data_IF_741796983217
#
_entry.id   IF_741796983217
#
_cell.length_a   1.000
_cell.length_b   1.000
_cell.length_c   1.000
_cell.angle_alpha   90.00
_cell.angle_beta   90.00
_cell.angle_gamma   90.00
#
_symmetry.space_group_name_H-M   'P 1'
#
loop_
_entity.id
_entity.type
_entity.pdbx_description
1 polymer ?
#
# COMPACT_ATOMS: atom_id res chain seq x y z
N UNK A 1 -115.30 32.19 7.45
CA UNK A 1 -115.08 30.85 7.74
C UNK A 1 -114.63 30.70 9.54
N UNK A 2 -114.61 29.25 9.66
CA UNK A 2 -114.53 28.61 10.78
C UNK A 2 -113.60 29.06 11.95
N UNK A 3 -113.81 28.95 13.46
CA UNK A 3 -113.22 29.19 14.37
C UNK A 3 -112.00 28.04 14.52
N UNK A 4 -110.77 28.19 15.51
CA UNK A 4 -110.52 27.54 16.43
C UNK A 4 -109.03 27.21 17.18
N UNK A 5 -108.61 28.06 18.13
CA UNK A 5 -108.79 27.67 19.59
C UNK A 5 -107.60 26.59 19.96
N UNK A 6 -106.20 26.93 20.73
CA UNK A 6 -106.06 26.00 21.90
C UNK A 6 -104.32 26.27 21.77
N UNK A 7 -103.46 26.28 22.65
CA UNK A 7 -102.43 25.68 24.27
C UNK A 7 -101.78 24.26 23.39
N UNK A 8 -100.20 24.02 23.80
CA UNK A 8 -100.08 24.16 24.79
C UNK A 8 -98.75 23.69 24.80
N UNK A 9 -97.77 24.10 26.24
CA UNK A 9 -97.15 23.19 27.24
C UNK A 9 -96.08 22.25 26.61
N UNK A 10 -94.97 22.95 27.39
CA UNK A 10 -93.80 21.22 27.52
C UNK A 10 -92.85 20.98 26.49
N UNK A 11 -91.97 21.59 26.79
CA UNK A 11 -90.75 21.04 25.78
C UNK A 11 -89.17 21.44 26.66
N UNK A 12 -89.02 20.79 27.89
CA UNK A 12 -87.50 20.72 28.58
C UNK A 12 -86.84 21.86 29.40
N UNK A 13 -87.51 22.10 31.32
CA UNK A 13 -86.60 21.14 31.73
C UNK A 13 -85.31 20.41 31.46
N UNK A 14 -83.91 21.06 30.53
CA UNK A 14 -82.63 20.78 30.47
C UNK A 14 -82.41 21.93 30.98
N UNK A 15 -82.38 23.24 30.90
CA UNK A 15 -81.84 24.22 30.11
C UNK A 15 -80.58 25.20 31.73
N UNK A 16 -81.49 24.55 32.78
CA UNK A 16 -80.71 24.81 34.34
C UNK A 16 -79.67 24.27 34.88
N UNK A 17 -79.35 22.79 34.12
CA UNK A 17 -78.68 21.37 35.15
C UNK A 17 -76.99 21.55 34.40
N UNK A 18 -76.70 22.23 33.59
CA UNK A 18 -75.52 22.01 32.91
C UNK A 18 -74.48 22.77 33.16
N UNK A 19 -74.42 23.66 34.19
CA UNK A 19 -73.56 24.64 34.45
C UNK A 19 -72.60 23.98 35.30
N UNK A 20 -72.83 22.69 35.55
CA UNK A 20 -71.70 21.47 36.85
C UNK A 20 -71.87 20.16 36.04
N UNK A 21 -71.13 20.88 34.75
CA UNK A 21 -70.59 19.52 33.64
C UNK A 21 -69.30 20.04 33.45
N UNK A 22 -68.51 19.88 34.49
CA UNK A 22 -67.37 19.20 34.56
C UNK A 22 -66.08 19.88 33.80
N UNK A 23 -65.37 21.21 33.87
CA UNK A 23 -64.10 21.47 33.83
C UNK A 23 -62.76 20.46 33.55
N UNK A 24 -63.53 19.44 32.82
CA UNK A 24 -62.80 18.49 32.62
C UNK A 24 -61.55 19.02 31.47
N UNK A 25 -60.59 18.90 32.45
CA UNK A 25 -59.12 19.41 31.49
C UNK A 25 -58.61 18.30 30.74
N UNK A 26 -59.32 17.84 29.28
CA UNK A 26 -58.58 17.03 28.39
C UNK A 26 -57.52 16.91 28.55
N UNK A 27 -56.29 16.20 29.04
CA UNK A 27 -54.63 15.97 28.68
C UNK A 27 -54.97 15.35 27.36
N UNK A 28 -54.10 15.72 26.81
CA UNK A 28 -53.87 15.69 25.27
C UNK A 28 -52.11 15.07 25.17
N UNK A 29 -52.47 13.54 25.00
CA UNK A 29 -51.35 13.09 25.00
C UNK A 29 -51.09 12.65 23.42
N UNK A 30 -49.99 13.07 22.87
CA UNK A 30 -49.75 13.06 21.62
C UNK A 30 -47.87 12.51 21.26
N UNK A 31 -47.32 11.80 20.61
CA UNK A 31 -46.30 11.12 20.54
C UNK A 31 -45.50 11.63 19.21
N UNK A 32 -44.19 12.05 19.87
CA UNK A 32 -43.43 12.14 18.86
C UNK A 32 -42.26 11.33 18.48
N UNK A 33 -41.75 10.93 17.77
CA UNK A 33 -41.22 9.56 17.24
C UNK A 33 -39.89 10.19 16.26
N UNK A 34 -38.71 10.01 16.88
CA UNK A 34 -37.31 10.29 15.93
C UNK A 34 -36.62 9.02 15.96
N UNK A 35 -36.16 8.61 14.79
CA UNK A 35 -35.57 7.28 14.62
C UNK A 35 -34.12 7.87 13.36
N UNK A 36 -32.84 7.24 14.04
CA UNK A 36 -31.69 7.70 13.44
C UNK A 36 -31.22 5.93 13.50
N UNK A 37 -30.76 6.22 12.10
CA UNK A 37 -29.70 4.88 11.46
C UNK A 37 -28.35 5.16 11.03
N UNK A 38 -27.41 4.68 11.34
CA UNK A 38 -25.75 5.07 11.12
C UNK A 38 -25.13 3.34 10.78
N UNK A 39 -24.65 3.64 10.41
CA UNK A 39 -23.48 2.62 9.51
C UNK A 39 -21.86 3.10 9.42
N UNK A 40 -21.09 2.38 9.10
CA UNK A 40 -19.17 2.62 9.29
C UNK A 40 -19.36 2.02 7.89
N UNK A 41 -17.92 2.97 7.57
CA UNK A 41 -17.24 2.42 6.35
C UNK A 41 -15.93 1.31 6.22
N UNK A 42 -15.81 0.72 5.57
CA UNK A 42 -14.55 0.06 5.58
C UNK A 42 -13.17 0.65 4.84
N UNK A 43 -12.01 -0.35 6.18
CA UNK A 43 -10.54 0.29 5.61
C UNK A 43 -10.33 -0.91 4.22
N UNK A 44 -9.47 -0.57 2.93
CA UNK A 44 -9.47 -1.36 1.84
C UNK A 44 -8.16 -0.80 0.69
N UNK A 45 -7.28 -0.75 1.82
CA UNK A 45 -5.56 -1.02 0.64
C UNK A 45 -5.25 -2.01 -0.04
N UNK A 46 -4.60 -2.45 -1.07
CA UNK A 46 -4.18 -3.56 -1.65
C UNK A 46 -3.57 -3.22 -2.43
N UNK A 47 -2.33 -4.06 -2.91
CA UNK A 47 -1.31 -4.28 -3.55
C UNK A 47 -2.10 -4.77 -5.32
N UNK A 48 -2.23 -4.24 -6.11
CA UNK A 48 -2.46 -4.26 -7.46
C UNK A 48 -1.23 -4.64 -8.28
N UNK A 49 -1.19 -5.14 -9.60
CA UNK A 49 -0.37 -4.78 -10.92
C UNK A 49 1.24 -5.55 -10.55
N UNK A 50 1.05 -6.50 -9.71
CA UNK A 50 2.74 -6.55 -9.63
C UNK A 50 3.42 -7.36 -10.44
N UNK A 51 4.48 -6.74 -10.15
CA UNK A 51 5.63 -7.56 -11.86
C UNK A 51 6.95 -7.20 -11.73
N UNK A 52 8.08 -7.29 -12.33
CA UNK A 52 9.35 -6.85 -12.88
C UNK A 52 9.00 -5.40 -12.90
N UNK A 53 10.45 -5.22 -12.57
CA UNK A 53 10.31 -3.95 -13.30
C UNK A 53 10.37 -3.68 -14.53
N UNK A 54 10.09 -2.33 -14.91
CA UNK A 54 9.96 -1.84 -16.28
C UNK A 54 8.62 -2.49 -17.07
N UNK A 55 7.15 -2.59 -16.54
CA UNK A 55 6.22 -3.50 -17.24
C UNK A 55 5.90 -2.24 -17.78
N UNK A 56 6.24 -0.53 -17.96
CA UNK A 56 5.91 0.05 -19.24
C UNK A 56 6.69 1.10 -19.15
N UNK A 57 6.69 1.95 -20.40
CA UNK A 57 7.62 2.41 -20.88
C UNK A 57 8.12 4.17 -20.30
N UNK A 58 7.27 4.67 -19.45
CA UNK A 58 7.30 5.63 -18.75
C UNK A 58 8.05 5.01 -17.54
N UNK A 59 7.72 4.23 -16.91
CA UNK A 59 8.89 3.59 -15.92
C UNK A 59 10.30 3.28 -16.63
N UNK A 60 11.10 3.27 -17.41
CA UNK A 60 12.05 3.06 -18.25
C UNK A 60 13.02 4.55 -18.36
N UNK A 61 14.16 4.43 -17.93
CA UNK A 61 15.20 5.08 -18.51
C UNK A 61 15.43 5.34 -19.92
N UNK A 62 14.16 4.96 -20.41
CA UNK A 62 14.62 4.65 -22.55
C UNK A 62 15.08 4.06 -22.99
N UNK A 63 15.35 2.55 -22.37
CA UNK A 63 16.47 1.58 -22.39
C UNK A 63 17.62 1.76 -21.93
N UNK A 64 18.08 2.66 -21.07
CA UNK A 64 19.37 3.27 -20.66
C UNK A 64 19.22 2.54 -18.99
N UNK A 65 18.32 1.99 -18.68
CA UNK A 65 18.12 1.27 -17.40
C UNK A 65 18.33 0.02 -17.75
N UNK A 66 17.72 -0.75 -16.06
CA UNK A 66 18.70 -2.39 -15.69
C UNK A 66 17.29 -2.60 -15.27
N UNK A 67 16.71 -3.92 -15.54
CA UNK A 67 15.89 -4.67 -14.51
C UNK A 67 16.59 -5.61 -14.00
N UNK A 68 17.52 -6.52 -14.25
CA UNK A 68 18.64 -7.07 -13.30
C UNK A 68 19.96 -6.70 -13.98
N UNK A 69 20.83 -6.60 -13.14
CA UNK A 69 22.77 -6.79 -12.53
C UNK A 69 22.79 -8.30 -12.88
N UNK A 70 23.68 -8.41 -12.98
CA UNK A 70 23.96 -10.02 -13.13
C UNK A 70 25.28 -10.58 -13.82
N UNK A 71 26.14 -9.74 -14.62
CA UNK A 71 27.57 -9.83 -15.07
C UNK A 71 27.37 -10.54 -16.03
N UNK A 72 26.47 -10.52 -16.45
CA UNK A 72 26.01 -11.33 -18.05
C UNK A 72 26.76 -10.71 -19.40
N UNK A 73 27.65 -10.87 -20.02
CA UNK A 73 27.82 -10.35 -21.14
C UNK A 73 28.61 -8.93 -21.01
N UNK A 74 28.78 -7.87 -21.66
CA UNK A 74 29.16 -7.15 -22.53
C UNK A 74 28.96 -6.00 -21.24
N UNK A 75 28.09 -5.47 -21.52
CA UNK A 75 27.06 -4.81 -20.38
C UNK A 75 26.73 -5.24 -18.92
N UNK A 76 26.97 -6.61 -18.98
CA UNK A 76 26.71 -6.87 -17.40
C UNK A 76 25.62 -6.73 -16.78
N UNK A 77 23.85 -6.82 -17.82
CA UNK A 77 23.03 -6.32 -17.02
C UNK A 77 21.71 -6.42 -18.16
N UNK A 78 20.87 -7.07 -17.79
CA UNK A 78 19.28 -6.94 -18.74
C UNK A 78 18.59 -5.46 -18.61
N UNK A 79 18.38 -5.16 -20.17
CA UNK A 79 17.88 -3.50 -19.70
C UNK A 79 16.62 -3.18 -19.30
N UNK A 80 15.81 -2.27 -18.96
CA UNK A 80 15.08 -1.74 -18.23
C UNK A 80 13.83 -2.25 -19.25
N UNK A 81 13.63 -2.41 -20.39
CA UNK A 81 12.28 -3.09 -21.14
C UNK A 81 12.18 -4.18 -21.54
N UNK A 82 13.08 -4.99 -20.87
CA UNK A 82 13.36 -6.71 -21.51
C UNK A 82 12.41 -7.28 -20.77
N UNK A 83 11.32 -7.03 -20.40
CA UNK A 83 9.99 -7.56 -19.17
C UNK A 83 8.85 -6.88 -19.35
N UNK A 84 9.09 -5.22 -20.49
CA UNK A 84 8.31 -4.57 -20.83
C UNK A 84 6.56 -5.45 -21.38
N UNK A 85 5.82 -5.45 -20.68
CA UNK A 85 4.60 -5.75 -20.40
C UNK A 85 3.80 -4.99 -21.49
N UNK A 86 3.92 -3.78 -21.20
CA UNK A 86 2.70 -2.61 -21.46
C UNK A 86 1.40 -2.56 -20.62
N UNK A 87 0.23 -2.05 -21.91
CA UNK A 87 -1.02 -1.94 -21.30
C UNK A 87 -2.33 -3.56 -21.09
N UNK A 88 -1.18 -4.49 -21.40
CA UNK A 88 -1.63 -6.05 -21.59
C UNK A 88 -1.36 -7.13 -20.52
N UNK A 89 -2.76 -7.01 -19.37
CA UNK A 89 -2.94 -7.87 -18.15
C UNK A 89 -2.48 -7.65 -17.26
N UNK A 90 -2.71 -6.97 -16.50
CA UNK A 90 -2.25 -6.83 -15.28
C UNK A 90 -2.22 -7.98 -13.75
N UNK A 91 -2.09 -9.06 -14.16
CA UNK A 91 -2.38 -10.20 -13.39
C UNK A 91 -1.21 -10.85 -13.79
N UNK A 92 0.25 -10.63 -14.57
CA UNK A 92 0.84 -11.69 -15.01
C UNK A 92 2.31 -10.44 -14.23
N UNK A 93 3.16 -11.65 -13.98
CA UNK A 93 4.56 -10.54 -13.78
C UNK A 93 5.94 -10.45 -14.51
N UNK A 94 5.45 -10.35 -16.00
CA UNK A 94 5.74 -9.78 -16.94
C UNK A 94 5.48 -10.21 -18.34
N UNK A 95 5.94 -9.72 -19.44
CA UNK A 95 5.59 -10.35 -20.42
C UNK A 95 5.85 -12.00 -20.90
N UNK A 96 4.52 -12.63 -21.40
CA UNK A 96 4.90 -13.54 -21.96
C UNK A 96 6.04 -14.06 -22.56
N UNK A 97 6.77 -15.31 -22.19
CA UNK A 97 8.11 -16.00 -22.52
C UNK A 97 9.37 -14.94 -22.33
N UNK A 98 8.98 -13.63 -21.76
CA UNK A 98 10.78 -12.97 -21.19
C UNK A 98 10.79 -13.56 -20.20
N UNK A 99 10.60 -14.06 -18.67
CA UNK A 99 10.93 -14.83 -17.87
C UNK A 99 12.18 -16.14 -18.60
N UNK A 100 11.60 -17.00 -19.08
CA UNK A 100 12.08 -18.30 -19.81
C UNK A 100 13.07 -17.46 -21.10
N UNK A 101 13.49 -16.39 -21.54
CA UNK A 101 14.26 -16.05 -22.18
C UNK A 101 14.90 -15.22 -21.36
N UNK A 102 15.30 -14.60 -20.71
CA UNK A 102 16.47 -14.50 -19.52
C UNK A 102 16.77 -15.75 -18.91
N UNK A 103 16.28 -16.75 -18.39
CA UNK A 103 16.87 -17.90 -18.26
C UNK A 103 17.74 -18.85 -18.92
N UNK A 104 17.29 -18.60 -20.24
CA UNK A 104 17.89 -19.45 -21.47
C UNK A 104 19.60 -18.42 -21.80
N UNK A 105 19.40 -17.12 -21.23
CA UNK A 105 20.38 -16.09 -21.36
C UNK A 105 21.67 -16.11 -20.22
N UNK A 106 20.58 -16.69 -19.01
CA UNK A 106 21.42 -16.97 -17.63
C UNK A 106 22.12 -18.30 -17.69
N UNK A 107 21.75 -19.40 -18.71
CA UNK A 107 22.09 -20.55 -18.74
C UNK A 107 23.69 -20.77 -19.09
N UNK A 108 24.36 -21.47 -17.82
CA UNK A 108 25.94 -21.52 -18.05
C UNK A 108 26.23 -20.48 -16.83
N UNK A 109 25.48 -19.20 -16.73
CA UNK A 109 26.57 -18.56 -16.27
C UNK A 109 25.94 -18.59 -14.65
N UNK A 110 24.92 -18.49 -14.06
CA UNK A 110 23.93 -18.86 -12.89
C UNK A 110 22.90 -19.60 -12.81
N UNK A 111 22.68 -20.09 -11.98
CA UNK A 111 21.21 -20.23 -11.67
C UNK A 111 20.03 -19.74 -10.74
N UNK A 112 20.61 -18.42 -11.09
CA UNK A 112 19.38 -17.67 -10.07
C UNK A 112 17.89 -17.79 -10.44
N UNK A 113 17.08 -18.00 -9.71
CA UNK A 113 15.29 -17.74 -9.59
C UNK A 113 15.07 -16.86 -9.10
N UNK A 114 13.68 -16.63 -10.03
CA UNK A 114 12.96 -15.53 -8.75
C UNK A 114 11.55 -15.15 -9.61
N UNK A 115 10.19 -15.05 -8.48
CA UNK A 115 9.40 -14.72 -8.42
C UNK A 115 8.72 -13.47 -7.63
N UNK A 116 7.63 -13.27 -8.35
CA UNK A 116 6.19 -12.18 -7.26
C UNK A 116 5.20 -12.48 -7.59
N UNK A 117 4.34 -12.34 -6.20
CA UNK A 117 3.18 -13.14 -5.72
C UNK A 117 2.36 -12.47 -5.28
N UNK A 118 0.83 -11.94 -5.58
CA UNK A 118 -0.04 -11.79 -5.05
C UNK A 118 -0.59 -12.78 -3.88
N UNK A 119 -0.27 -12.86 -2.40
CA UNK A 119 -0.09 -13.56 -1.18
C UNK A 119 -2.15 -13.36 -1.20
N UNK A 120 -2.42 -14.50 -1.20
CA UNK A 120 -3.87 -14.68 -0.65
C UNK A 120 -4.88 -13.75 -1.67
N UNK A 121 -4.45 -14.06 -2.90
CA UNK A 121 -5.42 -12.86 -3.87
C UNK A 121 -6.67 -13.19 -4.13
N UNK A 122 -7.35 -12.14 -4.12
CA UNK A 122 -9.01 -11.49 -4.53
C UNK A 122 -8.71 -10.79 -5.86
N UNK A 123 -10.21 -10.41 -6.03
CA UNK A 123 -10.69 -9.71 -7.11
C UNK A 123 -10.78 -8.00 -6.65
N UNK A 124 -10.75 -7.43 -7.32
CA UNK A 124 -11.16 -5.54 -6.78
C UNK A 124 -12.82 -5.77 -6.51
N UNK A 125 -13.06 -5.24 -5.88
CA UNK A 125 -14.53 -4.81 -5.31
C UNK A 125 -14.38 -3.31 -6.35
N UNK A 126 -13.85 -2.60 -6.14
CA UNK A 126 -14.09 -1.08 -6.78
C UNK A 126 -13.37 -1.20 -8.11
N UNK A 127 -13.92 -0.60 -9.16
CA UNK A 127 -12.73 -0.08 -10.57
C UNK A 127 -11.78 1.05 -10.18
N UNK A 128 -10.63 1.05 -10.42
CA UNK A 128 -9.68 2.35 -10.08
C UNK A 128 -9.54 2.75 -11.97
N UNK A 129 -9.92 3.94 -11.54
CA UNK A 129 -9.88 4.82 -13.25
C UNK A 129 -10.20 3.75 -14.12
N UNK A 130 -9.38 4.15 -15.22
CA UNK A 130 -9.61 3.09 -16.47
C UNK A 130 -8.92 2.12 -16.92
N UNK A 131 -7.49 2.13 -15.83
CA UNK A 131 -7.29 0.72 -15.61
C UNK A 131 -7.37 -0.21 -15.18
N UNK A 132 -7.85 -0.39 -13.49
CA UNK A 132 -7.76 -1.34 -13.12
C UNK A 132 -9.29 -1.73 -12.85
N UNK A 133 -10.30 -2.83 -13.08
CA UNK A 133 -11.27 -3.17 -12.81
C UNK A 133 -11.62 -4.17 -12.18
N UNK A 134 -13.18 -4.09 -11.59
CA UNK A 134 -13.74 -5.18 -10.90
C UNK A 134 -13.90 -6.47 -11.11
N UNK A 135 -13.54 -7.42 -10.41
CA UNK A 135 -13.59 -8.90 -10.52
C UNK A 135 -12.90 -8.92 -11.78
N UNK A 136 -11.63 -8.58 -12.73
CA UNK A 136 -11.21 -8.70 -13.26
C UNK A 136 -9.56 -8.95 -12.63
N UNK A 137 -9.19 -7.41 -12.26
CA UNK A 137 -7.72 -7.19 -11.76
C UNK A 137 -7.44 -7.98 -10.05
N UNK A 138 -6.73 -8.78 -9.74
CA UNK A 138 -5.94 -9.34 -9.09
C UNK A 138 -5.39 -8.01 -7.84
N UNK A 139 -5.61 -8.55 -6.75
CA UNK A 139 -5.24 -7.74 -6.04
C UNK A 139 -5.05 -8.67 -4.44
N UNK A 140 -4.40 -8.28 -3.59
CA UNK A 140 -4.15 -8.62 -2.25
C UNK A 140 -3.21 -7.27 -1.43
N UNK A 141 -3.69 -7.55 -0.01
CA UNK A 141 -2.72 -6.91 1.22
C UNK A 141 -1.90 -7.34 1.68
N UNK A 142 -0.90 -8.44 0.54
CA UNK A 142 0.32 -8.99 0.88
C UNK A 142 0.78 -9.46 -0.58
N UNK A 143 2.19 -8.87 -0.83
CA UNK A 143 3.36 -9.28 -1.78
C UNK A 143 4.11 -10.50 -1.32
N UNK A 144 4.97 -11.52 -2.24
CA UNK A 144 5.62 -12.43 -1.72
C UNK A 144 6.65 -11.83 -3.20
N UNK A 145 7.91 -11.59 -2.59
CA UNK A 145 9.06 -11.61 -3.71
C UNK A 145 10.40 -12.29 -2.98
N UNK A 146 10.57 -13.73 -4.09
CA UNK A 146 11.54 -14.43 -3.89
C UNK A 146 12.57 -14.52 -5.34
N UNK A 147 14.20 -14.55 -4.66
CA UNK A 147 15.05 -14.38 -5.06
C UNK A 147 15.57 -15.74 -4.94
N UNK A 148 16.35 -16.84 -5.31
CA UNK A 148 17.10 -17.66 -4.95
C UNK A 148 18.68 -17.94 -5.88
N UNK A 149 19.45 -18.22 -5.07
CA UNK A 149 20.72 -18.11 -5.55
C UNK A 149 21.27 -16.92 -5.58
N UNK A 150 20.90 -15.64 -5.26
CA UNK A 150 21.89 -14.87 -5.53
C UNK A 150 23.33 -14.83 -5.11
N UNK A 151 24.05 -13.93 -5.89
CA UNK A 151 25.32 -13.31 -5.69
C UNK A 151 26.36 -12.45 -5.37
N UNK A 152 27.23 -12.41 -4.94
CA UNK A 152 27.61 -10.87 -5.01
C UNK A 152 27.58 -9.99 -6.20
N UNK A 153 26.92 -8.74 -6.58
CA UNK A 153 27.35 -8.28 -7.15
C UNK A 153 25.90 -8.38 -8.04
N UNK A 154 24.99 -9.36 -7.61
CA UNK A 154 23.39 -9.09 -8.20
C UNK A 154 22.44 -7.99 -7.85
N UNK A 155 21.32 -7.73 -8.40
CA UNK A 155 20.75 -6.97 -8.55
C UNK A 155 19.15 -7.37 -8.86
N UNK A 156 17.97 -7.33 -8.83
CA UNK A 156 17.01 -7.09 -8.98
C UNK A 156 15.78 -6.30 -8.69
N UNK A 157 14.69 -5.72 -9.54
CA UNK A 157 14.09 -4.87 -8.94
C UNK A 157 12.52 -5.73 -9.71
N UNK A 158 11.38 -5.20 -8.29
CA UNK A 158 10.44 -5.34 -8.75
C UNK A 158 8.93 -4.19 -8.85
N UNK A 159 7.77 -3.88 -9.00
CA UNK A 159 7.00 -3.07 -8.98
C UNK A 159 5.76 -3.43 -8.76
N UNK A 160 4.94 -2.68 -8.10
CA UNK A 160 3.44 -2.78 -7.68
C UNK A 160 2.53 -1.41 -7.90
N UNK A 161 1.62 -1.37 -8.16
CA UNK A 161 0.42 -0.58 -7.68
C UNK A 161 -0.35 -0.52 -6.46
N UNK A 162 -0.56 0.54 -5.20
CA UNK A 162 -1.30 0.66 -4.14
C UNK A 162 -2.13 1.24 -4.34
N UNK A 163 -3.26 0.70 -4.36
CA UNK A 163 -4.52 1.25 -4.33
C UNK A 163 -5.80 1.03 -3.20
N UNK A 164 -6.86 2.00 -3.13
CA UNK A 164 -7.79 1.98 -2.20
C UNK A 164 -8.99 1.81 -2.31
N UNK A 165 -9.57 0.69 -2.13
CA UNK A 165 -11.03 0.74 -2.53
C UNK A 165 -11.75 0.09 -1.85
N UNK A 166 -11.57 0.81 -0.20
CA UNK A 166 -12.29 1.65 0.71
C UNK A 166 -13.48 2.20 1.14
N UNK A 167 -14.15 2.60 1.64
CA UNK A 167 -15.34 3.47 2.09
C UNK A 167 -13.98 4.98 2.50
N UNK A 168 -13.37 4.91 3.18
CA UNK A 168 -12.27 6.17 4.08
C UNK A 168 -10.75 5.90 3.25
N UNK A 169 -10.22 7.15 3.26
CA UNK A 169 -9.31 7.49 2.64
C UNK A 169 -8.05 7.06 3.54
N UNK A 170 -7.08 6.27 3.52
CA UNK A 170 -6.09 5.60 4.23
C UNK A 170 -5.09 6.84 3.76
N UNK A 171 -3.76 6.85 5.05
CA UNK A 171 -2.53 7.46 5.26
C UNK A 171 -1.63 6.41 5.58
N UNK A 172 -0.67 6.12 5.10
CA UNK A 172 0.50 5.48 5.09
C UNK A 172 1.66 6.19 5.93
N UNK A 173 0.93 6.21 7.69
CA UNK A 173 1.96 6.40 8.61
C UNK A 173 3.11 5.86 8.88
N UNK A 174 3.15 4.82 8.51
CA UNK A 174 4.40 4.00 9.08
C UNK A 174 5.35 3.24 8.09
N UNK A 175 6.47 3.03 7.55
CA UNK A 175 6.65 1.41 7.54
C UNK A 175 7.38 1.03 8.47
N UNK A 176 7.59 -0.54 8.45
CA UNK A 176 7.97 -1.29 9.16
C UNK A 176 9.16 -2.33 8.69
N UNK A 177 10.21 -2.32 9.16
CA UNK A 177 11.28 -3.43 8.06
C UNK A 177 11.66 -4.55 9.72
N UNK A 178 11.73 -5.99 9.45
CA UNK A 178 12.09 -6.90 9.96
C UNK A 178 12.77 -7.98 9.38
N UNK A 179 14.28 -8.41 9.91
CA UNK A 179 14.57 -9.46 9.08
C UNK A 179 15.20 -10.71 9.90
N UNK A 180 15.24 -11.59 9.44
CA UNK A 180 14.96 -12.53 10.00
C UNK A 180 15.83 -13.68 9.15
N UNK A 181 16.39 -14.46 9.64
CA UNK A 181 16.86 -16.00 9.11
C UNK A 181 15.96 -16.61 8.22
N UNK A 182 16.17 -17.24 6.96
CA UNK A 182 15.07 -17.78 6.68
C UNK A 182 15.14 -19.38 7.49
N UNK A 183 14.17 -20.43 7.67
CA UNK A 183 14.38 -21.37 8.06
C UNK A 183 14.67 -21.54 9.69
N UNK A 184 15.15 -20.76 10.58
CA UNK A 184 15.70 -20.45 11.48
C UNK A 184 16.76 -21.18 11.70
N UNK A 185 17.88 -21.10 10.49
CA UNK A 185 18.81 -21.30 9.80
C UNK A 185 19.77 -20.47 10.07
N UNK A 186 21.71 -20.31 10.21
CA UNK A 186 22.03 -18.98 10.63
C UNK A 186 22.15 -18.57 9.12
N UNK A 187 21.78 -17.28 9.03
CA UNK A 187 21.65 -16.50 8.50
C UNK A 187 23.16 -15.80 7.74
N UNK A 188 24.13 -15.99 8.62
CA UNK A 188 26.00 -15.52 9.02
C UNK A 188 25.92 -13.85 8.82
N UNK A 189 26.29 -13.63 7.42
CA UNK A 189 26.84 -12.21 7.33
C UNK A 189 25.78 -11.78 6.22
N UNK A 190 24.26 -12.51 5.87
CA UNK A 190 23.90 -11.76 4.96
C UNK A 190 23.07 -10.96 5.25
N UNK A 191 22.32 -10.59 6.33
CA UNK A 191 22.10 -9.26 6.46
C UNK A 191 23.22 -8.38 6.62
N UNK A 192 24.29 -8.05 6.62
CA UNK A 192 25.25 -7.10 6.27
C UNK A 192 25.62 -7.23 4.64
N UNK A 193 25.43 -7.96 3.54
CA UNK A 193 25.46 -8.67 2.71
C UNK A 193 24.58 -8.16 1.63
N UNK A 194 22.90 -8.52 1.92
CA UNK A 194 22.15 -8.47 0.70
C UNK A 194 21.39 -6.45 1.86
N UNK A 195 20.83 -6.41 0.23
CA UNK A 195 20.03 -4.68 0.58
C UNK A 195 19.26 -4.57 -0.05
N UNK A 196 18.13 -3.67 0.20
CA UNK A 196 17.25 -3.54 -0.31
C UNK A 196 16.69 -1.70 -0.72
N UNK A 197 16.68 -1.34 -1.91
CA UNK A 197 16.01 -0.41 -2.26
C UNK A 197 14.61 -0.02 -2.69
N UNK A 198 14.00 0.83 -1.78
CA UNK A 198 12.55 1.35 -1.60
C UNK A 198 11.92 2.71 -2.12
N UNK A 199 11.31 2.67 -3.20
CA UNK A 199 10.72 3.93 -3.64
C UNK A 199 9.60 3.65 -3.89
N UNK A 200 8.43 4.58 -2.94
CA UNK A 200 7.25 4.81 -3.13
C UNK A 200 7.08 6.38 -4.16
N UNK A 201 6.17 6.29 -4.92
CA UNK A 201 5.32 7.61 -5.28
C UNK A 201 4.24 7.69 -5.50
N UNK A 202 3.28 8.37 -5.46
CA UNK A 202 1.90 8.96 -5.88
C UNK A 202 1.25 9.54 -7.34
N UNK A 203 0.77 8.90 -7.91
CA UNK A 203 -0.09 9.42 -9.12
C UNK A 203 -1.27 8.92 -8.75
N UNK A 204 -2.02 10.29 -9.68
CA UNK A 204 -3.24 10.69 -9.79
C UNK A 204 -4.08 11.21 -11.39
N UNK A 205 -4.96 10.88 -11.85
CA UNK A 205 -5.46 11.70 -12.63
C UNK A 205 -6.46 12.00 -12.73
N UNK A 206 -7.48 11.40 -11.90
CA UNK A 206 -8.79 11.82 -11.42
C UNK A 206 -8.91 11.55 -10.13
N UNK A 207 -9.64 13.12 -9.47
CA UNK A 207 -10.17 14.34 -10.84
C UNK A 207 -9.42 15.27 -11.43
N UNK A 208 -8.07 15.52 -10.73
CA UNK A 208 -7.16 16.60 -11.40
C UNK A 208 -5.70 15.65 -11.39
N UNK A 209 -5.28 15.62 -12.58
CA UNK A 209 -3.78 14.73 -13.05
C UNK A 209 -2.69 15.79 -11.62
N UNK A 210 -2.24 15.02 -11.63
CA UNK A 210 -0.91 15.21 -10.40
C UNK A 210 0.14 14.95 -11.18
N UNK A 211 1.22 14.86 -11.06
CA UNK A 211 2.74 14.29 -11.80
C UNK A 211 2.78 13.33 -10.99
N UNK A 212 3.86 12.64 -10.96
CA UNK A 212 4.89 11.63 -9.91
C UNK A 212 5.03 12.83 -9.11
N UNK A 213 4.24 12.28 -7.53
CA UNK A 213 4.67 13.25 -6.36
C UNK A 213 6.11 11.97 -5.26
N UNK A 214 6.64 12.22 -5.01
CA UNK A 214 7.10 11.38 -4.23
C UNK A 214 7.02 11.34 -2.95
N UNK A 215 6.45 9.68 -2.60
CA UNK A 215 6.05 9.23 -0.89
C UNK A 215 7.01 9.22 -0.32
N UNK A 216 8.19 8.00 -0.45
CA UNK A 216 9.10 7.51 -0.03
C UNK A 216 10.36 7.14 -0.41
N UNK A 217 11.20 7.56 0.05
CA UNK A 217 12.61 7.12 -0.31
C UNK A 217 13.56 6.21 0.56
N UNK A 218 13.75 5.53 0.40
CA UNK A 218 14.57 4.17 2.01
C UNK A 218 16.23 4.62 2.04
N UNK A 219 16.40 4.80 0.91
CA UNK A 219 18.20 5.65 1.04
C UNK A 219 18.06 6.58 1.76
N UNK A 220 17.30 7.96 1.39
CA UNK A 220 17.04 9.28 2.30
C UNK A 220 16.60 8.79 3.24
N UNK A 221 15.75 8.20 3.28
CA UNK A 221 14.98 8.29 4.78
C UNK A 221 16.09 7.62 5.75
N UNK A 222 16.92 6.79 5.61
CA UNK A 222 18.29 5.70 6.31
C UNK A 222 19.29 7.15 6.77
N UNK A 223 19.46 8.15 5.40
CA UNK A 223 20.75 8.82 5.36
C UNK A 223 20.43 10.41 6.43
N UNK A 224 19.36 10.17 7.18
CA UNK A 224 18.80 11.35 7.49
C UNK A 224 19.42 11.15 9.13
N UNK A 225 19.37 9.39 9.28
CA UNK A 225 19.81 9.19 10.68
C UNK A 225 21.37 9.58 10.80
N UNK A 226 22.44 10.17 10.41
CA UNK A 226 23.03 10.38 10.57
C UNK A 226 24.19 9.77 8.74
N UNK A 227 25.53 10.08 9.16
CA UNK A 227 26.49 10.39 7.61
C UNK A 227 27.20 9.08 7.91
N UNK A 228 26.69 7.86 9.01
CA UNK A 228 27.11 6.46 8.26
C UNK A 228 26.98 5.94 7.02
N UNK A 229 28.13 5.74 6.07
CA UNK A 229 28.25 5.08 4.57
C UNK A 229 27.92 3.77 4.65
N UNK A 230 28.67 2.85 5.77
CA UNK A 230 28.66 1.09 5.87
C UNK A 230 27.25 0.81 5.74
N UNK A 231 26.32 1.38 5.75
CA UNK A 231 24.81 1.27 5.92
C UNK A 231 24.07 0.65 4.77
N UNK A 232 25.03 1.44 3.37
CA UNK A 232 24.82 0.93 2.14
C UNK A 232 25.77 0.93 1.51
N UNK A 233 25.54 0.34 0.40
CA UNK A 233 26.10 -0.13 -1.02
C UNK A 233 25.83 0.24 -1.85
N UNK A 234 26.30 0.09 -3.39
CA UNK A 234 25.41 0.49 -4.88
C UNK A 234 25.87 -0.73 -5.64
N UNK A 235 24.59 -0.81 -6.31
CA UNK A 235 25.08 -1.87 -7.69
C UNK A 235 23.84 -1.03 -8.67
N UNK A 236 24.50 -0.99 -10.27
CA UNK A 236 23.73 0.01 -10.91
C UNK A 236 23.62 0.75 -10.79
N UNK A 237 24.59 1.89 -10.28
CA UNK A 237 24.16 3.44 -10.14
C UNK A 237 22.97 3.13 -8.35
N UNK A 238 22.62 2.24 -8.30
CA UNK A 238 21.44 2.47 -7.12
C UNK A 238 21.94 2.34 -5.54
N UNK A 239 21.84 3.16 -4.54
CA UNK A 239 22.18 2.67 -2.97
C UNK A 239 21.04 1.63 -2.76
N UNK A 240 22.01 0.79 -2.00
CA UNK A 240 21.06 -0.39 -1.45
C UNK A 240 21.24 -0.07 -0.11
N UNK A 241 20.25 0.04 0.80
CA UNK A 241 20.04 -0.41 2.52
C UNK A 241 20.54 -1.69 2.51
N UNK A 242 21.61 -1.93 3.51
CA UNK A 242 21.68 -3.05 4.06
C UNK A 242 20.46 -3.51 4.94
N UNK A 243 20.28 -5.29 5.21
CA UNK A 243 19.42 -5.35 5.97
C UNK A 243 19.61 -5.02 7.43
N UNK A 244 21.44 -5.02 7.65
CA UNK A 244 21.63 -5.32 9.14
C UNK A 244 21.00 -3.30 9.68
N UNK A 245 20.73 -2.70 8.82
CA UNK A 245 20.84 -1.28 8.45
C UNK A 245 19.39 -0.83 8.82
N UNK A 246 18.15 -1.82 8.99
CA UNK A 246 16.76 -1.41 8.81
C UNK A 246 16.14 -2.03 10.17
N UNK A 247 16.62 -2.97 10.75
CA UNK A 247 16.10 -2.96 12.32
C UNK A 247 15.87 -1.95 13.01
N UNK A 248 14.03 -1.84 13.65
CA UNK A 248 14.07 -0.63 14.31
C UNK A 248 14.31 0.54 14.08
N UNK A 249 14.12 1.00 13.09
CA UNK A 249 14.29 2.03 12.07
C UNK A 249 12.93 2.78 11.79
N UNK A 250 12.87 4.20 12.57
CA UNK A 250 11.56 4.77 12.16
C UNK A 250 11.77 5.41 11.41
N UNK A 251 11.44 5.05 9.99
CA UNK A 251 11.16 5.94 8.81
C UNK A 251 9.89 7.04 8.89
N UNK A 252 9.51 7.29 9.47
CA UNK A 252 7.97 7.88 10.08
C UNK A 252 8.03 9.50 8.75
N UNK A 253 8.96 10.12 9.63
CA UNK A 253 9.23 11.64 9.37
C UNK A 253 10.02 11.68 7.97
N UNK A 254 10.24 10.72 6.99
CA UNK A 254 10.41 10.49 5.57
C UNK A 254 9.64 10.56 4.73
N UNK A 255 8.29 10.15 5.18
CA UNK A 255 7.07 9.95 4.90
C UNK A 255 6.24 11.39 4.24
N UNK A 256 5.83 12.28 2.69
CA UNK A 256 5.88 12.80 2.34
C UNK A 256 3.73 12.55 1.05
N UNK A 257 3.33 13.00 1.21
CA UNK A 257 2.31 13.11 -0.21
C UNK A 257 1.10 11.80 0.54
N UNK A 258 1.27 10.66 1.52
CA UNK A 258 1.02 9.74 2.14
C UNK A 258 -0.36 9.43 2.18
N UNK A 259 -1.38 9.91 1.70
CA UNK A 259 -2.46 9.69 1.42
C UNK A 259 -3.28 9.22 0.50
N UNK A 260 -3.86 8.01 0.63
CA UNK A 260 -4.48 7.80 -0.82
C UNK A 260 -6.10 7.74 -0.26
N UNK A 261 -6.62 8.20 -1.39
CA UNK A 261 -8.27 8.46 -1.74
C UNK A 261 -9.14 7.14 -2.05
N UNK A 262 -10.33 7.51 -1.88
CA UNK A 262 -11.11 5.95 -2.01
C UNK A 262 -11.46 6.44 -3.73
N UNK A 263 -11.55 5.13 -4.08
CA UNK A 263 -11.87 5.30 -5.68
C UNK A 263 -13.94 4.48 -5.31
N UNK A 264 -14.08 4.82 -6.72
CA UNK A 264 -13.83 5.61 -7.41
C UNK A 264 -13.24 6.91 -7.77
N UNK A 265 -14.17 7.49 -6.88
CA UNK A 265 -14.25 9.06 -6.44
C UNK A 265 -13.34 9.57 -7.27
N UNK A 266 -11.70 9.36 -7.20
CA UNK A 266 -10.65 9.07 -7.16
C UNK A 266 -9.62 8.06 -8.23
N UNK A 267 -8.73 8.06 -8.51
CA UNK A 267 -8.11 6.74 -9.06
C UNK A 267 -6.73 6.74 -8.49
N UNK A 268 -6.34 7.39 -7.56
CA UNK A 268 -5.22 8.04 -6.80
C UNK A 268 -4.66 6.63 -6.43
N UNK A 269 -3.18 6.47 -6.50
CA UNK A 269 -2.59 5.43 -6.39
C UNK A 269 -1.18 5.30 -5.87
N UNK A 270 -0.47 4.65 -5.59
CA UNK A 270 1.16 4.72 -4.96
C UNK A 270 1.58 3.65 -6.00
N UNK A 271 2.72 4.13 -6.72
CA UNK A 271 3.57 3.03 -7.07
C UNK A 271 5.01 2.90 -6.39
N UNK A 272 4.72 1.29 -5.78
CA UNK A 272 5.61 1.01 -5.11
C UNK A 272 6.93 0.27 -5.77
N UNK A 273 8.63 0.75 -6.12
CA UNK A 273 9.19 -0.16 -6.53
C UNK A 273 10.18 -0.85 -5.60
N UNK A 274 10.52 -2.10 -5.31
CA UNK A 274 11.97 -2.78 -4.64
C UNK A 274 12.23 -3.34 -5.36
N UNK A 275 13.66 -3.47 -5.25
CA UNK A 275 14.79 -3.58 -5.19
C UNK A 275 15.77 -4.18 -4.35
N UNK A 276 16.62 -5.42 -4.95
CA UNK A 276 17.01 -6.41 -3.80
C UNK A 276 18.19 -6.51 -4.41
N UNK A 277 19.42 -6.68 -3.44
CA UNK A 277 20.69 -6.64 -4.21
C UNK A 277 21.63 -7.56 -3.35
N UNK A 278 22.90 -8.17 -3.67
CA UNK A 278 24.01 -8.48 -2.86
C UNK A 278 24.78 -7.64 -2.87
N UNK A 279 25.74 -7.00 -1.87
CA UNK A 279 26.84 -6.50 -1.74
C UNK A 279 28.43 -7.03 -2.80
N UNK A 280 28.65 -6.46 -4.08
CA UNK A 280 29.85 -6.85 -4.87
C UNK A 280 30.84 -7.11 -3.88
N UNK A 281 30.85 -6.58 -2.49
CA UNK A 281 31.59 -6.73 -1.25
C UNK A 281 33.56 -6.78 -2.52
N UNK A 282 33.88 -6.05 -2.92
CA UNK A 282 35.24 -6.03 -4.06
C UNK A 282 35.98 -6.17 -2.87
N UNK A 283 36.47 -5.03 -1.78
CA UNK A 283 37.01 -4.84 -0.95
C UNK A 283 37.37 -6.11 0.15
N UNK A 284 36.37 -6.98 -0.17
CA UNK A 284 36.33 -8.51 0.84
C UNK A 284 36.20 -7.99 1.88
N UNK A 285 35.14 -7.06 2.67
CA UNK A 285 35.26 -6.65 4.13
C UNK A 285 33.78 -8.33 4.78
N UNK A 286 33.57 -9.13 3.99
CA UNK A 286 32.38 -10.01 4.21
C UNK A 286 32.55 -11.24 3.29
N UNK A 287 33.43 -11.17 2.63
CA UNK A 287 34.03 -12.33 1.44
C UNK A 287 35.21 -11.99 1.27
N UNK A 288 36.33 -13.44 0.68
CA UNK A 288 37.20 -12.83 -0.37
C UNK A 288 37.39 -12.10 -0.90
N UNK A 289 36.61 -10.94 -1.46
CA UNK A 289 36.49 -10.11 -2.11
C UNK A 289 37.27 -10.66 -3.68
N UNK A 290 38.22 -9.97 -4.06
CA UNK A 290 38.46 -10.53 -5.60
C UNK A 290 40.02 -10.67 -5.06
N UNK A 291 40.50 -11.49 -6.60
CA UNK A 291 41.78 -12.09 -6.78
C UNK A 291 42.85 -11.17 -6.24
N UNK A 292 42.61 -9.97 -6.77
CA UNK A 292 43.62 -8.86 -6.36
C UNK A 292 43.78 -8.11 -5.12
N UNK A 293 43.05 -8.51 -4.75
CA UNK A 293 42.70 -7.92 -3.46
C UNK A 293 42.24 -8.79 -2.22
N UNK A 294 42.94 -10.42 -2.20
CA UNK A 294 42.19 -11.16 -1.46
C UNK A 294 42.24 -11.30 0.17
N UNK A 295 41.06 -11.23 0.56
CA UNK A 295 41.25 -11.23 2.13
C UNK A 295 41.11 -12.57 3.15
N UNK A 296 41.10 -12.73 3.59
CA UNK A 296 41.21 -14.31 4.76
C UNK A 296 39.68 -14.39 5.45
N UNK A 297 38.81 -14.07 4.63
CA UNK A 297 37.71 -14.18 5.07
C UNK A 297 36.93 -15.73 4.41
N UNK A 298 35.73 -16.21 5.71
CA UNK A 298 34.70 -17.45 5.30
C UNK A 298 34.12 -17.26 3.81
N UNK A 299 33.88 -17.27 2.93
CA UNK A 299 32.77 -17.32 2.25
C UNK A 299 31.75 -18.55 2.44
N UNK A 300 31.74 -19.45 3.27
CA UNK A 300 30.69 -20.04 3.57
C UNK A 300 29.28 -19.28 5.10
N UNK A 301 30.00 -18.15 5.61
CA UNK A 301 29.29 -17.50 6.21
C UNK A 301 28.23 -17.27 5.21
N UNK A 302 28.25 -16.59 3.87
CA UNK A 302 26.80 -16.46 3.18
C UNK A 302 26.96 -17.34 2.03
N UNK A 303 27.42 -18.05 1.43
CA UNK A 303 27.14 -19.49 0.76
C UNK A 303 26.26 -20.36 1.31
N UNK A 304 25.01 -20.45 0.22
CA UNK A 304 23.86 -21.44 0.11
C UNK A 304 22.89 -21.08 1.72
N UNK A 305 23.05 -19.53 2.36
CA UNK A 305 22.13 -19.39 3.28
C UNK A 305 21.03 -18.73 2.59
N UNK A 306 19.95 -18.57 3.39
CA UNK A 306 18.79 -17.73 3.58
C UNK A 306 18.32 -16.89 4.03
N UNK A 307 17.47 -15.00 3.74
CA UNK A 307 17.61 -14.07 4.69
C UNK A 307 15.93 -14.00 4.26
N UNK A 308 14.98 -13.49 5.25
CA UNK A 308 13.57 -12.86 5.17
C UNK A 308 13.88 -11.41 5.61
N UNK A 309 13.25 -10.67 4.28
CA UNK A 309 13.15 -9.52 5.12
C UNK A 309 11.42 -9.02 5.13
N UNK A 310 10.65 -8.93 6.04
CA UNK A 310 9.46 -8.26 6.37
C UNK A 310 9.42 -6.93 5.88
N UNK A 311 8.62 -5.94 5.50
CA UNK A 311 8.62 -4.83 4.86
C UNK A 311 6.63 -4.99 5.14
N UNK A 312 6.42 -3.83 6.59
CA UNK A 312 4.53 -3.84 6.61
C UNK A 312 4.81 -2.30 6.80
N UNK A 313 3.87 -1.88 5.57
CA UNK A 313 3.41 -0.18 5.49
C UNK A 313 2.10 -0.41 6.51
N UNK A 314 1.81 0.61 7.06
CA UNK A 314 1.55 0.44 8.56
C UNK A 314 0.47 1.74 8.38
N UNK A 315 -0.69 1.33 8.12
CA UNK A 315 -1.70 2.42 7.88
C UNK A 315 -2.78 2.89 8.91
N UNK A 316 -3.00 4.30 8.61
CA UNK A 316 -3.91 5.01 9.36
C UNK A 316 -5.13 5.40 8.86
N UNK A 317 -5.98 5.50 9.16
CA UNK A 317 -7.58 6.73 8.72
C UNK A 317 -7.12 8.23 8.53
N UNK A 318 -7.56 8.78 7.17
CA UNK A 318 -6.49 10.10 6.84
C UNK A 318 -7.12 11.23 7.92
N UNK A 319 -7.89 10.45 8.61
CA UNK A 319 -7.98 12.04 9.58
C UNK A 319 -7.97 11.83 10.98
N UNK A 320 -6.89 10.31 11.09
CA UNK A 320 -5.95 10.36 12.85
C UNK A 320 -5.42 11.90 12.89
N UNK A 321 -5.75 11.90 14.62
CA UNK A 321 -5.20 13.17 14.48
C UNK A 321 -5.83 14.75 14.46
N UNK A 322 -6.77 14.74 14.09
CA UNK A 322 -7.24 15.98 13.52
C UNK A 322 -8.64 16.32 14.31
N UNK A 323 -8.13 17.24 14.82
CA UNK A 323 -9.02 17.84 15.65
C UNK A 323 -9.85 19.04 15.40
N UNK A 324 -10.83 18.95 15.28
CA UNK A 324 -11.86 20.34 14.71
C UNK A 324 -11.85 21.44 14.63
N UNK A 325 -11.03 22.19 16.39
CA UNK A 325 -10.66 22.88 16.73
C UNK A 325 -11.65 23.92 17.43
N UNK A 326 -13.02 23.20 17.00
CA UNK A 326 -14.50 24.08 16.85
C UNK A 326 -15.33 23.03 17.49
N UNK A 327 -16.63 23.80 17.74
CA UNK A 327 -17.74 22.70 18.09
C UNK A 327 -19.11 22.82 18.03
N UNK A 328 -19.93 22.59 17.99
CA UNK A 328 -21.27 22.57 17.55
C UNK A 328 -22.33 22.60 18.75
N UNK A 329 -23.64 23.14 18.02
CA UNK A 329 -24.89 23.70 19.04
C UNK A 329 -25.17 22.09 19.92
N UNK A 330 -25.12 20.96 19.95
CA UNK A 330 -24.88 19.95 21.04
C UNK A 330 -23.83 20.24 22.06
N UNK A 331 -22.18 21.09 22.06
CA UNK A 331 -21.90 21.24 22.96
C UNK A 331 -22.61 21.88 24.45
N UNK A 332 -23.87 22.42 24.19
CA UNK A 332 -24.51 22.90 24.97
C UNK A 332 -25.24 21.31 25.76
N UNK A 333 -25.45 20.43 25.52
CA UNK A 333 -25.44 18.81 25.87
C UNK A 333 -24.29 18.14 27.13
N UNK A 334 -23.14 18.49 26.84
CA UNK A 334 -22.10 18.34 27.24
C UNK A 334 -21.87 18.32 28.94
N UNK A 335 -21.34 17.61 29.30
CA UNK A 335 -21.66 17.03 30.61
C UNK A 335 -20.51 17.82 31.92
#
# INVERSE_FOLDING_TARGET
MRRSRRNTLVGGIVALGLVLAGTGYAYWTDSLNVTTKATTGDFGVKFVDLGLYGQYGDETMKGAGWSIVDGIGDTGYVGDQFFLRGSSDYNIIAKPGSIDAYKERAKGHNNVDFNAELVDKEKLTKDIGTAYKKASTDASGKILLTIDNMYPGYAQVFRSDIVNVGDIAAKLSSIKFETSALDKKDSGNLDEMIGVAVYIHREQFVPTSTDNEPTFKLAKAISLDGADDSRFFKVGGVDFVRLSALNDKDVKKALENNVIKCAPASDQRLDIFVGVAMDPDAEGKFTTGTVADRKDNDDKLSQGKGIQLSMDLLWDQFNVGKDAGTTNILEKQNK
#
